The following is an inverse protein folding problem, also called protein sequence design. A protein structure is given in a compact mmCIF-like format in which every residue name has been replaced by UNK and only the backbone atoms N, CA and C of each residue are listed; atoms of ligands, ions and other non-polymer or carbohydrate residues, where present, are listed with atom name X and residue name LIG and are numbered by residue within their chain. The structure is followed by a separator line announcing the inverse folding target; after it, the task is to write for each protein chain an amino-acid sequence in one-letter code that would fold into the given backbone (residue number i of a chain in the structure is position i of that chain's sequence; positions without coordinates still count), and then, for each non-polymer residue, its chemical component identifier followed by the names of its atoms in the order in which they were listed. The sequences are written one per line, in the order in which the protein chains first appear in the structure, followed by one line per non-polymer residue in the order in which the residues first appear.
data_IF_633492667938
#
_entry.id   IF_633492667938
#
_cell.length_a   1.000
_cell.length_b   1.000
_cell.length_c   1.000
_cell.angle_alpha   90.00
_cell.angle_beta   90.00
_cell.angle_gamma   90.00
#
_symmetry.space_group_name_H-M   'P 1'
#
loop_
_entity.id
_entity.type
_entity.pdbx_description
1 polymer ?
#
# COMPACT_ATOMS: atom_id res chain seq x y z
N UNK A 1 -18.46 -7.90 -9.00
CA UNK A 1 -18.83 -7.73 -10.01
C UNK A 1 -17.73 -7.35 -10.82
N UNK A 2 -17.27 -7.80 -11.80
CA UNK A 2 -16.29 -6.74 -12.20
C UNK A 2 -16.55 -6.42 -13.79
N UNK A 3 -16.86 -4.80 -13.80
CA UNK A 3 -17.38 -4.32 -14.96
C UNK A 3 -16.29 -4.04 -15.59
N UNK A 4 -16.36 -4.73 -17.32
CA UNK A 4 -15.65 -4.66 -18.32
C UNK A 4 -15.80 -3.17 -19.20
N UNK A 5 -14.95 -1.89 -19.15
CA UNK A 5 -15.13 -1.15 -19.96
C UNK A 5 -14.64 -1.70 -21.66
N UNK A 6 -15.27 -1.35 -22.58
CA UNK A 6 -14.73 -1.09 -23.45
C UNK A 6 -13.68 0.27 -24.23
N UNK A 7 -12.88 0.58 -24.36
CA UNK A 7 -12.05 2.02 -24.51
C UNK A 7 -12.53 1.89 -26.01
N UNK A 8 -13.67 3.09 -26.68
CA UNK A 8 -13.45 3.71 -27.68
C UNK A 8 -12.34 4.85 -27.86
N UNK A 9 -12.23 5.10 -29.24
CA UNK A 9 -11.35 6.51 -30.18
C UNK A 9 -11.57 8.01 -29.46
N UNK A 10 -10.92 7.82 -28.42
CA UNK A 10 -10.38 9.22 -28.06
C UNK A 10 -8.47 9.14 -27.30
N UNK A 11 -8.22 10.19 -28.44
CA UNK A 11 -6.95 10.42 -28.58
C UNK A 11 -6.17 10.57 -27.10
N UNK A 12 -6.57 11.05 -26.29
CA UNK A 12 -6.14 11.02 -24.62
C UNK A 12 -6.01 9.72 -24.31
N UNK A 13 -7.65 9.10 -24.29
CA UNK A 13 -7.59 7.65 -23.83
C UNK A 13 -6.61 6.57 -24.49
N UNK A 14 -6.55 6.83 -25.88
CA UNK A 14 -5.43 6.32 -26.41
C UNK A 14 -4.33 6.11 -26.26
N UNK A 15 -3.55 7.40 -25.96
CA UNK A 15 -2.15 8.15 -25.51
C UNK A 15 -2.18 7.12 -23.67
N UNK A 16 -3.04 7.19 -23.03
CA UNK A 16 -3.02 6.64 -21.71
C UNK A 16 -2.64 5.26 -21.79
N UNK A 17 -3.39 4.85 -22.65
CA UNK A 17 -3.44 2.70 -22.95
C UNK A 17 -2.06 2.45 -23.18
N UNK A 18 -1.59 3.66 -24.37
CA UNK A 18 -0.34 3.02 -25.05
C UNK A 18 1.01 3.24 -24.01
N UNK A 19 0.73 4.19 -23.38
CA UNK A 19 1.87 4.06 -22.00
C UNK A 19 1.77 3.33 -20.82
N UNK A 20 0.35 2.82 -20.25
CA UNK A 20 0.10 1.57 -19.49
C UNK A 20 0.76 0.34 -20.59
N UNK A 21 0.26 0.29 -21.57
CA UNK A 21 1.21 -1.26 -22.20
C UNK A 21 2.38 -1.12 -22.29
N UNK A 22 3.52 -0.12 -22.07
CA UNK A 22 4.54 -0.46 -21.82
C UNK A 22 5.07 -0.59 -20.25
N UNK A 23 4.45 -0.67 -19.40
CA UNK A 23 4.16 -0.98 -17.68
C UNK A 23 4.12 0.50 -16.86
N UNK A 24 4.19 1.53 -17.95
CA UNK A 24 4.61 2.95 -17.03
C UNK A 24 2.91 2.66 -15.91
N UNK A 25 3.09 3.30 -14.79
CA UNK A 25 1.79 3.44 -13.71
C UNK A 25 1.32 5.11 -13.79
N UNK A 26 0.01 5.39 -14.16
CA UNK A 26 -0.56 6.46 -14.19
C UNK A 26 -1.44 6.91 -12.91
N UNK A 27 -1.01 7.79 -12.78
CA UNK A 27 -1.90 8.52 -11.34
C UNK A 27 -3.02 9.24 -11.92
N UNK A 28 -4.44 8.56 -11.72
CA UNK A 28 -5.60 9.63 -11.81
C UNK A 28 -5.62 10.87 -10.89
N UNK A 29 -5.95 11.95 -11.07
CA UNK A 29 -6.07 12.76 -10.10
C UNK A 29 -7.82 13.71 -10.40
N UNK A 30 -8.60 14.29 -9.47
CA UNK A 30 -9.59 14.96 -9.65
C UNK A 30 -9.19 16.15 -8.70
N UNK A 31 -9.51 17.40 -9.26
CA UNK A 31 -9.84 18.57 -8.58
C UNK A 31 -7.78 18.54 -7.85
N UNK A 32 -7.13 17.89 -7.95
CA UNK A 32 -5.72 17.57 -7.51
C UNK A 32 -5.64 16.60 -6.57
N UNK A 33 -6.35 15.91 -6.14
CA UNK A 33 -6.66 14.69 -5.41
C UNK A 33 -6.61 13.21 -6.18
N UNK A 34 -5.84 12.36 -5.55
CA UNK A 34 -5.18 11.40 -6.18
C UNK A 34 -6.82 10.57 -6.00
N UNK A 35 -7.23 10.03 -7.19
CA UNK A 35 -8.58 9.17 -7.18
C UNK A 35 -8.44 7.80 -7.42
N UNK A 36 -7.38 7.43 -8.12
CA UNK A 36 -7.43 6.14 -8.39
C UNK A 36 -5.59 6.05 -9.24
N UNK A 37 -5.63 4.87 -8.95
CA UNK A 37 -3.95 4.23 -9.84
C UNK A 37 -4.40 3.21 -11.24
N UNK A 38 -3.55 3.49 -12.18
CA UNK A 38 -3.88 2.62 -13.23
C UNK A 38 -2.37 1.93 -13.27
N UNK A 39 -2.75 0.82 -13.91
CA UNK A 39 -1.32 -0.24 -14.08
C UNK A 39 -1.46 -1.29 -15.05
N UNK A 40 -0.08 -1.86 -15.84
CA UNK A 40 -0.41 -2.65 -16.21
C UNK A 40 -1.36 -3.67 -15.77
N UNK A 41 -2.28 -4.27 -17.28
CA UNK A 41 -2.49 -5.64 -15.96
C UNK A 41 -1.49 -7.08 -16.01
N UNK A 42 -0.66 -6.90 -16.50
CA UNK A 42 0.75 -7.62 -16.68
C UNK A 42 1.36 -7.17 -15.04
N UNK A 43 1.43 -6.31 -14.82
CA UNK A 43 2.22 -5.71 -13.71
C UNK A 43 1.18 -5.37 -12.18
N UNK A 44 0.08 -6.47 -11.78
CA UNK A 44 -0.82 -6.32 -10.86
C UNK A 44 0.72 -5.90 -9.52
N UNK A 45 0.82 -5.04 -8.50
CA UNK A 45 1.77 -5.28 -7.85
C UNK A 45 1.32 -6.69 -6.98
N UNK A 46 2.65 -7.78 -7.11
CA UNK A 46 2.03 -8.93 -6.99
C UNK A 46 2.00 -8.98 -5.61
N UNK A 47 0.44 -9.15 -4.79
CA UNK A 47 0.42 -9.67 -3.83
C UNK A 47 0.52 -10.45 -3.66
N UNK A 48 1.75 -10.89 -3.00
CA UNK A 48 2.42 -11.99 -2.55
C UNK A 48 2.22 -12.70 -1.19
N UNK A 49 1.12 -13.05 -1.20
CA UNK A 49 0.31 -13.63 0.52
C UNK A 49 1.40 -14.37 1.29
N UNK A 50 2.97 -15.08 0.19
CA UNK A 50 3.93 -15.74 1.17
C UNK A 50 4.72 -15.15 1.48
N UNK A 51 4.99 -13.99 0.81
CA UNK A 51 5.45 -12.62 1.17
C UNK A 51 5.20 -11.55 2.43
N UNK A 52 3.77 -11.90 2.50
CA UNK A 52 3.15 -11.30 3.29
C UNK A 52 3.14 -11.81 4.66
N UNK A 53 2.86 -13.26 4.98
CA UNK A 53 3.31 -14.29 5.40
C UNK A 53 3.86 -14.22 5.99
N UNK A 54 5.69 -14.21 5.72
CA UNK A 54 6.65 -14.53 6.36
C UNK A 54 7.28 -12.97 6.64
N UNK A 55 6.70 -11.83 6.18
CA UNK A 55 6.93 -10.84 7.45
C UNK A 55 6.22 -10.57 8.25
N UNK A 56 4.69 -11.20 8.29
CA UNK A 56 4.21 -11.57 9.50
C UNK A 56 5.17 -11.90 10.80
N UNK A 57 5.58 -13.26 10.44
CA UNK A 57 6.41 -14.02 11.27
C UNK A 57 7.76 -13.57 11.61
N UNK A 58 8.45 -13.13 10.42
CA UNK A 58 9.82 -12.16 11.24
C UNK A 58 9.39 -11.09 12.40
N UNK A 59 8.38 -10.80 12.12
CA UNK A 59 7.51 -9.24 12.94
C UNK A 59 7.43 -10.15 14.48
N UNK A 60 6.59 -11.24 14.41
CA UNK A 60 6.04 -12.20 15.61
C UNK A 60 7.15 -12.82 16.24
N UNK A 61 8.37 -12.85 15.67
CA UNK A 61 9.71 -13.67 15.96
C UNK A 61 10.59 -12.93 16.63
N UNK A 62 10.40 -11.95 16.58
CA UNK A 62 11.02 -10.51 16.80
C UNK A 62 10.50 -9.44 17.89
N UNK A 63 9.36 -10.18 18.22
CA UNK A 63 8.32 -9.54 19.11
C UNK A 63 8.83 -9.24 21.21
N UNK A 64 10.25 -10.08 21.10
CA UNK A 64 11.14 -10.11 22.26
C UNK A 64 11.26 -8.55 22.44
N UNK A 65 10.22 -7.54 22.63
CA UNK A 65 10.41 -6.20 22.93
C UNK A 65 11.32 -5.95 24.26
N UNK A 66 12.22 -4.72 24.24
CA UNK A 66 13.18 -4.71 25.40
C UNK A 66 12.16 -4.34 26.35
N UNK A 67 11.99 -4.93 27.61
CA UNK A 67 11.36 -4.81 28.74
C UNK A 67 12.77 -4.11 29.60
N UNK A 68 11.95 -2.86 30.25
CA UNK A 68 12.38 -2.23 31.45
C UNK A 68 12.16 -2.80 33.07
N UNK A 69 12.80 -4.28 32.49
CA UNK A 69 13.02 -5.19 34.28
C UNK A 69 11.03 -5.06 34.93
N UNK A 70 10.38 -5.47 33.68
CA UNK A 70 9.14 -5.72 34.61
C UNK A 70 7.96 -3.86 34.39
N UNK A 71 9.02 -2.64 34.45
CA UNK A 71 8.30 -1.54 34.39
C UNK A 71 7.03 -1.56 33.11
N UNK A 72 5.85 -1.48 33.02
CA UNK A 72 5.18 -1.24 31.94
C UNK A 72 4.96 -0.08 31.76
N UNK A 73 4.62 0.27 30.28
CA UNK A 73 4.05 1.61 29.66
C UNK A 73 3.56 2.43 30.31
N UNK A 74 2.46 1.63 30.90
CA UNK A 74 1.30 2.90 32.15
C UNK A 74 2.13 3.17 33.01
N UNK A 75 3.12 2.34 33.87
CA UNK A 75 4.03 2.91 34.61
C UNK A 75 4.70 4.53 34.56
N UNK A 76 5.56 4.19 32.79
CA UNK A 76 6.43 5.16 32.73
C UNK A 76 5.35 6.53 31.66
N UNK A 77 4.12 6.55 31.11
CA UNK A 77 3.11 7.36 31.66
C UNK A 77 2.60 7.82 32.79
N UNK A 78 2.48 7.19 33.79
CA UNK A 78 1.98 7.93 34.92
C UNK A 78 2.94 8.67 35.74
N UNK A 79 4.45 7.93 35.22
CA UNK A 79 5.80 8.95 36.03
C UNK A 79 5.57 10.38 35.23
N UNK A 80 5.64 9.92 33.94
CA UNK A 80 6.11 11.51 33.13
C UNK A 80 5.04 12.12 33.23
N UNK A 81 3.52 12.29 33.87
CA UNK A 81 2.43 13.21 34.18
C UNK A 81 2.47 13.48 35.69
N UNK A 82 2.97 13.15 36.31
CA UNK A 82 3.90 13.41 38.25
C UNK A 82 4.76 14.89 37.84
N UNK A 83 5.24 15.07 36.85
CA UNK A 83 6.03 16.20 36.76
C UNK A 83 5.97 16.70 35.12
#
# INVERSE_FOLDING_TARGET
MNERIEISDDDMLSALVARLGRGEKVELTRDGKLVAEIVDRADPPSYDPEAAKSAAARMIARRKGQTLGGITIRELIDEGRRY
#
